data_IF_991104211167
#
_entry.id   IF_991104211167
#
_cell.length_a   1.000
_cell.length_b   1.000
_cell.length_c   1.000
_cell.angle_alpha   90.00
_cell.angle_beta   90.00
_cell.angle_gamma   90.00
#
_symmetry.space_group_name_H-M   'P 1'
#
loop_
_entity.id
_entity.type
_entity.pdbx_description
1 polymer ?
#
# COMPACT_ATOMS: atom_id res chain seq x y z
N UNK A 1 -47.09 19.22 -39.45
CA UNK A 1 -45.82 17.93 -39.78
C UNK A 1 -45.54 17.70 -38.06
N UNK A 2 -46.02 16.73 -38.02
CA UNK A 2 -44.89 16.39 -36.56
C UNK A 2 -43.67 15.26 -37.14
N UNK A 3 -42.79 15.67 -36.35
CA UNK A 3 -41.41 14.74 -36.83
C UNK A 3 -41.13 15.02 -35.11
N UNK A 4 -40.89 14.02 -34.58
CA UNK A 4 -40.18 13.87 -33.50
C UNK A 4 -38.80 12.79 -34.02
N UNK A 5 -37.49 13.54 -33.80
CA UNK A 5 -35.86 12.99 -33.86
C UNK A 5 -35.49 13.34 -33.03
N UNK A 6 -34.96 13.25 -32.16
CA UNK A 6 -34.79 11.78 -31.72
C UNK A 6 -33.01 11.79 -31.66
N UNK A 7 -33.04 12.31 -30.44
CA UNK A 7 -31.66 12.27 -29.75
C UNK A 7 -31.10 11.32 -29.25
N UNK A 8 -29.85 10.80 -30.08
CA UNK A 8 -29.65 9.40 -29.50
C UNK A 8 -28.46 9.99 -28.51
N UNK A 9 -28.13 9.87 -27.40
CA UNK A 9 -27.55 9.86 -26.45
C UNK A 9 -26.97 8.31 -26.76
N UNK A 10 -25.64 8.19 -27.25
CA UNK A 10 -25.36 7.24 -27.17
C UNK A 10 -24.35 7.48 -25.90
N UNK A 11 -24.78 6.65 -25.13
CA UNK A 11 -24.53 6.47 -23.71
C UNK A 11 -23.23 5.53 -23.98
N UNK A 12 -22.02 5.94 -24.10
CA UNK A 12 -20.81 5.30 -23.99
C UNK A 12 -20.54 4.72 -22.53
N UNK A 13 -21.05 3.74 -22.26
CA UNK A 13 -21.09 2.69 -21.35
C UNK A 13 -19.49 2.31 -21.76
N UNK A 14 -18.42 3.42 -20.87
CA UNK A 14 -17.38 2.77 -20.02
C UNK A 14 -17.79 1.72 -19.19
N UNK A 15 -17.30 0.67 -19.51
CA UNK A 15 -17.42 -0.88 -18.50
C UNK A 15 -16.31 -0.26 -18.18
N UNK A 16 -16.27 0.06 -16.55
CA UNK A 16 -16.03 0.13 -15.76
C UNK A 16 -15.73 -1.51 -15.20
N UNK A 17 -14.34 -1.93 -16.01
CA UNK A 17 -13.95 -3.32 -15.42
C UNK A 17 -13.77 -3.07 -14.09
N UNK A 18 -14.28 -3.49 -13.11
CA UNK A 18 -14.72 -3.63 -11.95
C UNK A 18 -12.85 -4.65 -11.78
N UNK A 19 -11.93 -3.87 -11.86
CA UNK A 19 -10.86 -4.01 -11.57
C UNK A 19 -10.50 -4.07 -10.34
N UNK A 20 -10.95 -5.45 -9.66
CA UNK A 20 -10.58 -5.81 -8.33
C UNK A 20 -9.55 -5.89 -7.74
N UNK A 21 -9.74 -4.35 -7.24
CA UNK A 21 -8.47 -3.76 -6.35
C UNK A 21 -7.63 -5.09 -5.49
N UNK A 22 -5.94 -4.59 -5.36
CA UNK A 22 -4.97 -5.46 -5.02
C UNK A 22 -5.56 -6.80 -3.76
N UNK A 23 -5.16 -8.26 -3.92
CA UNK A 23 -5.64 -8.89 -2.81
C UNK A 23 -4.66 -8.23 -1.38
N UNK A 24 -5.69 -9.22 -0.72
CA UNK A 24 -4.78 -9.55 0.77
C UNK A 24 -3.47 -9.83 0.21
N UNK A 25 -3.11 -10.64 -0.27
CA UNK A 25 -1.89 -11.73 -0.58
C UNK A 25 -0.85 -10.36 -1.11
N UNK A 26 -1.20 -10.07 -1.78
CA UNK A 26 -0.11 -9.14 -2.77
C UNK A 26 0.09 -7.90 -1.25
N UNK A 27 -0.98 -7.06 -0.80
CA UNK A 27 -0.63 -6.50 0.19
C UNK A 27 0.34 -6.60 1.29
N UNK A 28 0.22 -8.15 1.80
CA UNK A 28 0.86 -8.39 2.88
C UNK A 28 2.35 -8.49 2.58
N UNK A 29 2.47 -9.39 1.05
CA UNK A 29 4.46 -9.78 0.80
C UNK A 29 4.75 -8.39 0.45
N UNK A 30 4.19 -7.57 -0.11
CA UNK A 30 4.62 -6.06 0.15
C UNK A 30 4.85 -5.71 1.17
N UNK A 31 4.36 -5.35 2.13
CA UNK A 31 4.30 -5.17 3.82
C UNK A 31 5.24 -6.05 3.99
N UNK A 32 5.51 -7.17 4.05
CA UNK A 32 6.53 -8.01 4.37
C UNK A 32 8.14 -7.68 3.90
N UNK A 33 8.38 -7.42 2.49
CA UNK A 33 9.49 -7.23 2.20
C UNK A 33 9.47 -5.24 2.35
N UNK A 34 8.61 -4.77 2.78
CA UNK A 34 9.19 -2.92 3.13
C UNK A 34 9.48 -3.27 4.89
N UNK A 35 8.69 -3.97 5.85
CA UNK A 35 9.44 -4.19 7.00
C UNK A 35 10.77 -4.90 7.33
N UNK A 36 10.76 -5.72 6.48
CA UNK A 36 12.50 -6.28 6.60
C UNK A 36 13.43 -4.70 5.52
N UNK A 37 13.00 -4.39 4.72
CA UNK A 37 13.97 -3.38 4.37
C UNK A 37 14.32 -2.17 4.87
N UNK A 38 12.92 -1.70 5.93
CA UNK A 38 13.16 -1.24 6.99
C UNK A 38 13.86 -1.51 8.11
N UNK A 39 14.10 -2.76 8.55
CA UNK A 39 14.87 -3.24 8.94
C UNK A 39 16.24 -3.05 8.69
N UNK A 40 16.85 -3.16 7.92
CA UNK A 40 17.94 -3.01 7.40
C UNK A 40 18.54 -1.76 7.21
N UNK A 41 17.83 -0.28 6.62
CA UNK A 41 17.84 0.69 6.79
C UNK A 41 17.97 1.36 8.10
N UNK A 42 16.74 0.87 9.28
CA UNK A 42 17.32 1.04 10.74
C UNK A 42 18.72 0.96 11.27
N UNK A 43 19.39 -0.39 11.03
CA UNK A 43 20.94 -0.14 11.25
C UNK A 43 21.85 0.53 10.88
N UNK A 44 21.43 0.88 9.35
CA UNK A 44 22.09 1.90 8.65
C UNK A 44 22.28 3.45 8.88
N UNK A 45 20.84 3.87 9.40
CA UNK A 45 20.47 4.96 9.93
C UNK A 45 21.31 5.50 11.62
N UNK A 46 21.89 4.53 12.08
CA UNK A 46 22.50 4.68 13.13
C UNK A 46 24.06 5.07 12.61
N UNK A 47 24.42 5.07 11.88
CA UNK A 47 25.81 5.68 11.38
C UNK A 47 25.58 6.75 10.34
N UNK A 48 24.73 6.10 9.50
CA UNK A 48 24.44 7.26 7.99
C UNK A 48 23.77 6.65 7.36
N UNK A 49 22.74 7.53 6.62
CA UNK A 49 22.41 7.32 5.36
C UNK A 49 22.89 6.94 3.97
N UNK A 50 21.78 5.49 3.71
CA UNK A 50 22.64 5.19 2.40
C UNK A 50 22.03 4.20 1.95
N UNK A 51 22.49 3.00 1.14
CA UNK A 51 21.75 2.29 0.41
C UNK A 51 20.63 1.22 0.64
N UNK A 52 20.50 1.07 1.53
CA UNK A 52 19.58 0.14 2.21
C UNK A 52 18.18 0.96 2.37
N UNK A 53 18.92 2.19 2.81
CA UNK A 53 17.17 3.32 2.99
C UNK A 53 16.92 3.81 2.01
N UNK A 54 17.50 4.01 0.84
CA UNK A 54 17.26 4.15 -0.79
C UNK A 54 16.37 2.82 -1.29
N UNK A 55 17.09 2.06 -1.08
CA UNK A 55 15.84 0.66 -0.91
C UNK A 55 14.61 0.62 -0.61
N UNK A 56 14.78 0.76 0.47
CA UNK A 56 13.51 1.29 1.24
C UNK A 56 12.48 1.80 0.78
N UNK A 57 13.25 3.20 0.57
CA UNK A 57 12.32 4.55 -0.13
C UNK A 57 12.09 4.26 -1.51
N UNK A 58 12.62 3.51 -2.14
CA UNK A 58 12.72 3.07 -3.63
C UNK A 58 11.28 1.95 -3.51
N UNK A 59 11.36 1.20 -2.78
CA UNK A 59 10.21 -0.47 -2.45
C UNK A 59 9.16 0.62 -2.14
N UNK A 60 8.94 1.61 -1.01
CA UNK A 60 7.67 2.04 -0.59
C UNK A 60 7.24 2.97 -1.79
N UNK A 61 7.93 3.75 -2.44
CA UNK A 61 7.68 4.41 -3.48
C UNK A 61 6.82 3.86 -4.72
N UNK A 62 7.23 2.59 -5.48
CA UNK A 62 6.86 1.80 -6.29
C UNK A 62 5.87 1.11 -6.06
N UNK A 63 5.33 0.51 -4.55
CA UNK A 63 3.69 0.40 -3.96
C UNK A 63 2.88 1.27 -3.86
N UNK A 64 3.77 2.57 -3.84
CA UNK A 64 2.20 3.27 -3.11
C UNK A 64 1.11 3.34 -3.82
N UNK A 65 0.72 2.78 -4.87
CA UNK A 65 -0.48 2.84 -5.83
C UNK A 65 -1.05 1.48 -4.79
N UNK A 66 -0.38 0.33 -4.54
CA UNK A 66 -0.68 -0.88 -4.42
C UNK A 66 -1.05 -0.67 -2.68
N UNK A 67 -0.99 -0.01 -1.44
CA UNK A 67 -1.00 0.65 -0.23
C UNK A 67 -2.35 1.38 -0.59
N UNK A 68 -2.63 2.03 -1.33
CA UNK A 68 -3.58 3.19 -1.44
C UNK A 68 -4.84 2.67 -1.69
N UNK A 69 -4.81 1.34 -2.85
CA UNK A 69 -5.66 0.70 -3.44
C UNK A 69 -6.30 -0.35 -2.56
N UNK A 70 -5.40 -1.22 -2.15
CA UNK A 70 -5.58 -1.76 -0.68
C UNK A 70 -6.59 -1.06 0.60
N UNK A 71 -5.64 -0.31 0.71
CA UNK A 71 -6.73 0.79 1.95
C UNK A 71 -7.87 1.25 1.56
N UNK A 72 -8.35 1.63 0.40
CA UNK A 72 -9.69 2.11 -0.24
C UNK A 72 -10.41 0.65 -0.31
N UNK A 73 -10.14 -0.71 -0.23
CA UNK A 73 -10.90 -1.72 -0.64
C UNK A 73 -10.97 -2.14 0.66
N UNK A 74 -10.15 -2.10 2.19
CA UNK A 74 -10.34 -2.31 3.49
C UNK A 74 -11.87 -1.03 3.77
N UNK A 75 -11.40 0.23 3.12
CA UNK A 75 -12.11 1.07 3.75
C UNK A 75 -13.54 0.79 2.74
N UNK A 76 -13.79 0.44 2.21
CA UNK A 76 -15.08 -0.11 1.14
C UNK A 76 -15.76 -1.47 1.61
N UNK A 77 -15.17 -2.48 1.68
CA UNK A 77 -15.32 -4.04 2.02
C UNK A 77 -15.28 -4.24 3.44
N UNK A 78 -14.39 -3.74 4.10
CA UNK A 78 -14.36 -3.83 5.78
C UNK A 78 -13.63 -5.30 5.93
N UNK A 79 -13.92 -6.37 6.42
CA UNK A 79 -13.14 -7.70 6.97
C UNK A 79 -12.67 -8.09 5.57
N UNK A 80 -14.05 -8.05 4.38
CA UNK A 80 -14.39 -8.74 3.56
C UNK A 80 -13.11 -8.50 2.26
N UNK A 81 -12.05 -7.90 2.65
CA UNK A 81 -11.04 -7.04 1.74
C UNK A 81 -9.89 -8.26 2.37
N UNK A 82 -9.82 -8.84 3.15
CA UNK A 82 -9.03 -9.72 3.72
C UNK A 82 -9.12 -11.14 2.82
N UNK A 83 -9.94 -11.52 2.43
CA UNK A 83 -10.49 -12.67 1.74
C UNK A 83 -10.89 -13.92 2.70
N UNK A 84 -10.12 -14.77 2.18
CA UNK A 84 -9.83 -15.82 3.37
C UNK A 84 -8.65 -16.21 4.23
N UNK A 85 -8.75 -15.31 4.73
CA UNK A 85 -7.37 -15.18 5.88
C UNK A 85 -7.80 -15.59 6.64
N UNK A 86 -7.12 -16.53 7.15
CA UNK A 86 -7.28 -17.03 8.72
C UNK A 86 -7.20 -15.83 9.85
N UNK A 87 -7.28 -16.28 11.23
CA UNK A 87 -6.96 -15.20 12.59
C UNK A 87 -5.45 -15.10 12.38
N UNK A 88 -4.91 -16.26 12.66
CA UNK A 88 -3.30 -16.15 12.70
C UNK A 88 -2.39 -15.56 11.69
N UNK A 89 -3.19 -15.56 10.39
CA UNK A 89 -2.34 -14.66 9.13
C UNK A 89 -2.04 -13.57 9.18
N UNK A 90 -3.73 -12.67 9.47
CA UNK A 90 -3.94 -11.39 9.98
C UNK A 90 -3.27 -11.18 11.30
N UNK A 91 -2.82 -11.27 12.52
CA UNK A 91 -2.32 -11.25 13.67
C UNK A 91 -0.61 -11.42 13.07
N UNK A 92 -0.26 -12.21 12.63
CA UNK A 92 1.35 -12.16 11.64
C UNK A 92 1.38 -11.18 11.26
N UNK A 93 0.47 -10.45 10.30
CA UNK A 93 0.77 -9.22 9.25
C UNK A 93 0.30 -7.77 10.13
N UNK A 94 -0.59 -7.88 11.18
CA UNK A 94 -0.63 -6.75 12.09
C UNK A 94 0.76 -6.85 12.89
N UNK A 95 1.64 -7.60 13.42
CA UNK A 95 2.97 -7.75 13.73
C UNK A 95 3.71 -7.21 13.16
N UNK A 96 3.84 -7.77 11.75
CA UNK A 96 4.70 -6.87 10.48
C UNK A 96 4.37 -5.94 10.37
N UNK A 97 3.86 -4.89 10.34
CA UNK A 97 2.70 -3.86 10.12
C UNK A 97 3.16 -2.61 11.54
N UNK A 98 3.26 -3.23 12.88
CA UNK A 98 3.89 -2.84 14.02
C UNK A 98 5.46 -2.41 13.51
N UNK A 99 5.96 -3.51 13.46
CA UNK A 99 7.59 -3.45 13.06
C UNK A 99 7.98 -2.25 11.95
N UNK A 100 6.92 -2.44 10.90
CA UNK A 100 7.37 -1.47 9.46
C UNK A 100 6.98 -0.33 10.40
N UNK A 101 5.93 0.04 11.11
CA UNK A 101 5.62 1.05 11.56
C UNK A 101 6.71 2.08 12.77
N UNK A 102 7.16 0.72 13.58
CA UNK A 102 8.61 1.03 14.37
C UNK A 102 9.72 1.38 13.43
N UNK A 103 10.27 0.77 12.69
CA UNK A 103 11.29 1.19 12.27
C UNK A 103 11.40 2.43 11.05
N UNK A 104 9.57 2.95 10.51
CA UNK A 104 9.93 4.04 10.33
C UNK A 104 9.86 4.84 10.78
N UNK A 105 9.26 5.05 11.96
CA UNK A 105 9.55 6.33 12.81
C UNK A 105 10.98 6.27 13.65
N UNK A 106 11.63 5.29 13.85
CA UNK A 106 13.20 5.49 13.79
C UNK A 106 14.15 6.06 12.89
N UNK A 107 13.66 5.41 12.02
CA UNK A 107 14.24 6.16 10.45
C UNK A 107 14.32 7.61 10.51
N UNK A 108 12.95 8.08 10.13
CA UNK A 108 12.36 9.66 10.10
C UNK A 108 12.62 10.35 10.92
N UNK A 109 12.83 10.02 12.77
CA UNK A 109 13.67 10.74 13.88
C UNK A 109 15.37 11.28 13.50
N UNK A 110 15.55 9.58 12.71
CA UNK A 110 17.08 9.85 12.93
C UNK A 110 17.61 10.94 11.41
N UNK A 111 16.64 10.75 10.09
CA UNK A 111 16.63 11.58 8.91
C UNK A 111 16.58 13.23 9.72
N UNK A 112 15.68 13.39 10.67
CA UNK A 112 15.63 14.66 11.05
C UNK A 112 16.77 15.41 11.99
N UNK A 113 17.51 14.36 12.65
CA UNK A 113 18.45 15.16 13.54
C UNK A 113 19.54 15.24 12.69
N UNK A 114 20.24 14.61 11.13
CA UNK A 114 20.76 14.70 10.42
C UNK A 114 20.80 15.99 9.64
N UNK A 115 19.46 15.95 9.53
CA UNK A 115 19.37 18.05 8.77
C UNK A 115 19.47 18.99 9.42
N UNK A 116 19.93 18.46 11.40
CA UNK A 116 20.10 19.69 11.52
C UNK A 116 21.37 20.07 12.13
#
# INVERSE_FOLDING_TARGET
MKAFAGAALALVATAATAQSGPSFSEYKVSTEVAADLAALCRVEVQQEYGERCDRFYSHMESHMALYAQFANRLASEGNDAYGNADTVDLEMHQRTVSRLNENMQYINTMAELHLR
#
